data_IF_775363340817
#
_entry.id   IF_775363340817
#
_cell.length_a   1.000
_cell.length_b   1.000
_cell.length_c   1.000
_cell.angle_alpha   90.00
_cell.angle_beta   90.00
_cell.angle_gamma   90.00
#
_symmetry.space_group_name_H-M   'P 1'
#
loop_
_entity.id
_entity.type
_entity.pdbx_description
1 polymer ?
#
# COMPACT_ATOMS: atom_id res chain seq x y z
N UNK A 1 -24.42 2.62 -15.78
CA UNK A 1 -23.46 3.60 -16.80
C UNK A 1 -23.49 5.02 -15.99
N UNK A 2 -21.74 5.38 -15.66
CA UNK A 2 -21.76 6.40 -15.06
C UNK A 2 -22.48 7.83 -15.46
N UNK A 3 -22.88 8.47 -14.56
CA UNK A 3 -23.30 9.63 -14.74
C UNK A 3 -22.62 10.88 -13.57
N UNK A 4 -22.24 12.15 -14.87
CA UNK A 4 -22.11 13.15 -14.00
C UNK A 4 -22.82 13.80 -12.85
N UNK A 5 -22.39 14.48 -11.80
CA UNK A 5 -23.12 15.48 -11.23
C UNK A 5 -23.81 16.52 -11.80
N UNK A 6 -24.97 16.88 -11.89
CA UNK A 6 -25.64 18.16 -12.52
C UNK A 6 -25.60 19.24 -11.97
N UNK A 7 -25.66 20.27 -12.77
CA UNK A 7 -25.08 21.58 -12.33
C UNK A 7 -25.82 21.82 -10.71
N UNK A 8 -25.05 22.31 -9.80
CA UNK A 8 -25.74 23.08 -8.58
C UNK A 8 -26.28 24.30 -8.76
N UNK A 9 -27.74 24.36 -8.16
CA UNK A 9 -28.24 25.62 -7.79
C UNK A 9 -28.03 26.62 -6.95
N UNK A 10 -27.96 27.93 -6.98
CA UNK A 10 -26.85 28.74 -5.63
C UNK A 10 -28.30 28.77 -4.33
N UNK A 11 -29.19 28.98 -4.76
CA UNK A 11 -30.28 28.91 -3.40
C UNK A 11 -31.27 27.73 -3.78
N UNK A 12 -30.92 26.47 -3.40
CA UNK A 12 -31.70 25.04 -3.66
C UNK A 12 -32.90 25.51 -2.88
N UNK A 13 -32.94 25.49 -1.99
CA UNK A 13 -34.09 26.05 -0.93
C UNK A 13 -35.69 26.86 -0.82
N UNK A 14 -34.72 28.03 -1.88
CA UNK A 14 -35.75 28.99 -2.40
C UNK A 14 -36.54 28.01 -3.49
N UNK A 15 -35.50 27.57 -4.53
CA UNK A 15 -36.41 26.80 -5.54
C UNK A 15 -37.08 25.59 -5.32
N UNK A 16 -36.60 24.48 -4.45
CA UNK A 16 -37.62 23.57 -3.85
C UNK A 16 -38.59 24.28 -2.93
N UNK A 17 -38.73 25.25 -2.48
CA UNK A 17 -40.05 26.07 -1.52
C UNK A 17 -41.11 26.19 -2.79
N UNK A 18 -40.44 26.99 -3.97
CA UNK A 18 -41.34 27.72 -5.11
C UNK A 18 -42.19 26.71 -5.69
N UNK A 19 -41.35 25.14 -6.38
CA UNK A 19 -41.39 24.16 -7.25
C UNK A 19 -41.92 22.77 -6.33
N UNK A 20 -41.47 22.48 -5.07
CA UNK A 20 -42.41 21.38 -4.68
C UNK A 20 -42.51 21.86 -2.71
N UNK A 21 -42.96 22.71 -2.24
CA UNK A 21 -43.53 23.05 -1.60
C UNK A 21 -43.84 21.72 -0.22
N UNK A 22 -44.61 20.83 -1.06
CA UNK A 22 -44.64 19.72 -0.14
C UNK A 22 -44.08 18.45 0.16
N UNK A 23 -43.09 19.00 -0.62
CA UNK A 23 -41.66 17.92 -0.36
C UNK A 23 -40.20 18.38 0.24
N UNK A 24 -40.53 20.13 0.94
CA UNK A 24 -39.63 19.92 1.38
C UNK A 24 -38.84 19.54 2.88
N UNK A 25 -39.41 19.18 3.21
CA UNK A 25 -38.78 18.13 4.60
C UNK A 25 -37.88 16.77 4.08
N UNK A 26 -38.73 16.60 3.34
CA UNK A 26 -38.05 15.17 2.19
C UNK A 26 -35.79 15.69 1.78
N UNK A 27 -36.35 16.94 1.39
CA UNK A 27 -34.96 18.04 1.10
C UNK A 27 -34.17 18.00 1.85
N UNK A 28 -34.71 18.62 3.00
CA UNK A 28 -33.87 18.94 4.20
C UNK A 28 -33.37 17.24 4.99
N UNK A 29 -33.62 16.49 4.62
CA UNK A 29 -33.18 15.46 5.27
C UNK A 29 -32.02 15.29 4.66
N UNK A 30 -32.16 15.29 2.99
CA UNK A 30 -30.49 14.96 2.36
C UNK A 30 -29.32 15.95 2.32
N UNK A 31 -30.13 17.30 3.13
CA UNK A 31 -28.59 18.53 3.96
C UNK A 31 -28.01 17.91 5.14
N UNK A 32 -26.98 16.54 4.12
CA UNK A 32 -25.96 15.93 5.19
C UNK A 32 -24.98 16.35 3.76
N UNK A 33 -23.52 15.91 5.35
CA UNK A 33 -22.74 15.62 4.08
C UNK A 33 -22.46 14.26 3.50
N UNK A 34 -22.85 13.44 4.38
CA UNK A 34 -22.47 11.33 4.55
C UNK A 34 -24.12 11.21 4.69
N UNK A 35 -24.28 10.10 4.19
CA UNK A 35 -25.42 9.59 4.18
C UNK A 35 -25.86 8.34 5.82
N UNK A 36 -26.77 8.07 6.04
CA UNK A 36 -27.21 7.39 7.43
C UNK A 36 -26.02 6.20 7.48
N UNK A 37 -25.41 5.89 6.58
CA UNK A 37 -24.38 4.68 6.95
C UNK A 37 -22.95 5.04 6.39
N UNK A 38 -22.24 6.30 6.74
CA UNK A 38 -21.62 7.22 7.13
C UNK A 38 -20.55 7.21 5.75
N UNK A 39 -21.37 7.04 4.29
CA UNK A 39 -20.80 7.07 3.14
C UNK A 39 -21.11 8.35 2.51
N UNK A 40 -19.74 8.65 1.88
CA UNK A 40 -19.42 10.03 1.11
C UNK A 40 -19.43 9.89 -0.36
N UNK A 41 -20.86 10.04 -0.74
CA UNK A 41 -21.53 9.28 -2.04
C UNK A 41 -21.19 10.12 -3.22
N UNK A 42 -20.71 9.72 -4.55
CA UNK A 42 -20.79 10.71 -5.13
C UNK A 42 -22.67 11.16 -5.60
N UNK A 43 -22.64 11.71 -7.08
CA UNK A 43 -24.19 11.81 -7.56
C UNK A 43 -24.37 10.35 -8.13
N UNK A 44 -23.40 9.93 -8.74
CA UNK A 44 -23.22 8.39 -9.54
C UNK A 44 -24.16 7.26 -8.67
N UNK A 45 -23.77 7.16 -7.30
CA UNK A 45 -24.33 6.85 -6.72
C UNK A 45 -25.75 6.75 -5.72
N UNK A 46 -25.53 7.94 -5.21
CA UNK A 46 -26.62 8.76 -4.84
C UNK A 46 -27.85 9.08 -5.40
N UNK A 47 -27.75 9.01 -6.67
CA UNK A 47 -29.16 9.08 -7.49
C UNK A 47 -30.09 7.95 -7.56
N UNK A 48 -29.58 7.05 -6.68
CA UNK A 48 -30.20 5.39 -6.65
C UNK A 48 -30.63 5.53 -5.50
N UNK A 49 -30.26 6.29 -4.30
CA UNK A 49 -31.13 6.40 -3.67
C UNK A 49 -32.25 7.63 -2.72
N UNK A 50 -32.06 8.85 -3.80
CA UNK A 50 -32.92 9.89 -4.00
C UNK A 50 -34.21 9.16 -4.14
N UNK A 51 -35.58 9.68 -3.15
CA UNK A 51 -36.41 9.22 -3.64
C UNK A 51 -37.23 9.92 -5.17
N UNK A 52 -37.86 9.02 -5.47
CA UNK A 52 -38.66 9.46 -7.18
C UNK A 52 -39.19 10.45 -6.93
N UNK A 53 -39.79 10.52 -6.00
CA UNK A 53 -40.51 11.74 -5.86
C UNK A 53 -39.69 13.40 -5.71
N UNK A 54 -38.61 12.73 -5.82
CA UNK A 54 -37.36 14.53 -5.60
C UNK A 54 -37.22 14.19 -7.25
N UNK A 55 -36.86 15.91 -7.22
CA UNK A 55 -36.30 16.47 -7.92
C UNK A 55 -34.48 16.30 -7.79
N UNK A 56 -33.58 15.14 -8.56
CA UNK A 56 -32.19 14.99 -8.55
C UNK A 56 -31.14 15.77 -8.24
N UNK A 57 -31.83 17.28 -9.56
CA UNK A 57 -30.82 18.39 -9.46
C UNK A 57 -30.84 18.57 -7.96
N UNK A 58 -31.71 19.54 -7.98
CA UNK A 58 -32.47 20.12 -6.57
C UNK A 58 -31.67 19.45 -5.10
N UNK A 59 -31.98 17.91 -5.25
CA UNK A 59 -31.57 17.42 -4.16
C UNK A 59 -29.84 17.29 -4.38
N UNK A 60 -29.27 16.46 -5.27
CA UNK A 60 -28.07 17.05 -4.96
C UNK A 60 -27.40 18.23 -4.73
N UNK A 61 -28.28 19.41 -5.31
CA UNK A 61 -27.41 20.96 -4.57
C UNK A 61 -27.61 21.09 -3.14
N UNK A 62 -28.67 20.35 -2.26
CA UNK A 62 -28.68 20.67 -1.35
C UNK A 62 -27.60 19.43 -0.56
N UNK A 63 -27.60 18.46 -0.93
CA UNK A 63 -26.43 17.95 -0.83
C UNK A 63 -24.52 18.67 -0.89
N UNK A 64 -24.73 19.19 -1.91
CA UNK A 64 -23.58 20.24 -1.91
C UNK A 64 -23.41 21.21 -1.19
N UNK A 65 -24.48 22.32 -0.69
CA UNK A 65 -25.09 23.07 0.04
C UNK A 65 -24.16 22.56 1.54
N UNK A 66 -24.63 21.18 1.95
CA UNK A 66 -24.18 20.76 2.89
C UNK A 66 -22.45 20.52 3.10
N UNK A 67 -21.76 20.11 2.19
CA UNK A 67 -20.69 19.66 1.96
C UNK A 67 -19.54 20.87 1.28
N UNK A 68 -20.22 21.98 0.58
CA UNK A 68 -19.61 23.15 0.89
C UNK A 68 -19.23 23.84 2.00
N UNK A 69 -19.87 23.97 2.53
CA UNK A 69 -19.40 24.72 4.22
C UNK A 69 -18.42 23.77 5.12
N UNK A 70 -18.40 22.97 4.81
CA UNK A 70 -17.00 21.87 5.50
C UNK A 70 -15.80 21.50 4.67
N UNK A 71 -15.91 22.05 3.58
CA UNK A 71 -14.87 21.54 2.29
C UNK A 71 -13.62 22.44 2.62
N UNK A 72 -12.46 21.92 3.09
CA UNK A 72 -11.32 22.93 3.53
C UNK A 72 -10.25 22.82 2.32
N UNK A 73 -9.75 23.92 1.52
CA UNK A 73 -8.78 24.08 0.52
C UNK A 73 -6.93 23.13 0.63
N UNK A 74 -7.02 23.17 0.28
CA UNK A 74 -5.76 21.66 0.13
C UNK A 74 -4.47 21.87 -0.54
N UNK A 75 -4.76 22.17 -2.22
CA UNK A 75 -3.77 21.78 -2.91
C UNK A 75 -4.25 22.38 -4.57
N UNK A 76 -3.70 22.85 -5.57
CA UNK A 76 -4.14 23.12 -6.41
C UNK A 76 -3.52 22.54 -7.95
N UNK A 77 -4.31 22.02 -8.18
CA UNK A 77 -3.28 20.56 -9.58
C UNK A 77 -4.02 21.11 -10.88
N UNK A 78 -3.37 20.40 -11.59
CA UNK A 78 -3.73 20.69 -13.34
C UNK A 78 -3.57 21.94 -14.14
N UNK A 79 -4.26 22.06 -15.86
CA UNK A 79 -4.09 22.82 -16.30
C UNK A 79 -5.45 23.41 -17.17
N UNK A 80 -6.50 24.36 -16.83
CA UNK A 80 -6.36 25.12 -15.71
C UNK A 80 -6.19 24.59 -14.64
N UNK A 81 -5.45 25.63 -13.95
CA UNK A 81 -4.76 25.13 -12.03
C UNK A 81 -6.50 25.54 -11.45
N UNK A 82 -6.52 24.25 -10.98
CA UNK A 82 -7.83 23.87 -10.25
C UNK A 82 -7.44 23.65 -8.31
N UNK A 83 -8.52 24.61 -7.89
CA UNK A 83 -8.53 23.72 -6.43
C UNK A 83 -8.81 23.11 -5.98
N UNK A 84 -8.43 21.85 -5.50
CA UNK A 84 -8.65 20.52 -4.76
C UNK A 84 -8.98 21.05 -3.57
N UNK A 85 -10.07 20.07 -2.73
CA UNK A 85 -10.43 20.20 -1.14
C UNK A 85 -10.59 19.10 -0.61
N UNK A 86 -10.88 19.48 0.24
CA UNK A 86 -11.31 17.63 1.15
C UNK A 86 -12.30 18.09 2.56
N UNK A 87 -13.16 16.95 3.14
CA UNK A 87 -13.18 17.31 4.30
C UNK A 87 -13.23 15.70 4.85
N UNK A 88 -13.34 15.91 6.40
CA UNK A 88 -12.96 14.92 7.39
C UNK A 88 -14.34 13.97 7.23
N UNK A 89 -14.37 12.61 6.54
CA UNK A 89 -15.60 11.50 7.23
C UNK A 89 -14.81 10.82 8.26
N UNK A 90 -16.05 9.86 8.87
CA UNK A 90 -15.80 9.03 9.94
C UNK A 90 -14.70 8.00 9.85
N UNK A 91 -14.86 7.70 8.07
CA UNK A 91 -13.90 6.66 7.56
C UNK A 91 -12.28 7.00 7.66
N UNK A 92 -12.14 8.72 7.12
CA UNK A 92 -11.07 9.63 7.28
C UNK A 92 -10.60 9.14 8.76
N UNK A 93 -11.41 10.10 9.93
CA UNK A 93 -11.02 9.83 11.52
C UNK A 93 -10.81 8.51 11.49
N UNK A 94 -11.72 7.37 11.53
CA UNK A 94 -10.62 6.10 11.48
C UNK A 94 -9.64 5.35 11.09
N UNK A 95 -9.27 6.00 9.60
CA UNK A 95 -7.92 5.32 9.51
C UNK A 95 -6.85 6.23 9.99
N UNK A 96 -7.16 7.15 10.34
CA UNK A 96 -5.88 8.51 11.04
C UNK A 96 -5.97 7.75 12.47
N UNK A 97 -6.65 7.32 13.15
CA UNK A 97 -6.48 6.68 14.13
C UNK A 97 -5.99 5.87 14.38
N UNK A 98 -6.32 4.91 13.09
CA UNK A 98 -6.12 3.45 13.25
C UNK A 98 -4.48 3.50 12.76
N UNK A 99 -3.76 4.40 11.85
CA UNK A 99 -2.24 4.97 11.65
C UNK A 99 -1.57 5.09 13.01
N UNK A 100 -2.48 5.88 13.63
CA UNK A 100 -1.21 6.63 14.70
C UNK A 100 -0.97 5.32 15.89
N UNK A 101 -2.11 4.40 16.10
CA UNK A 101 -2.24 3.41 17.21
C UNK A 101 -1.65 2.15 16.92
N UNK A 102 -1.09 1.98 15.95
CA UNK A 102 -0.65 0.25 15.25
C UNK A 102 0.12 0.78 13.78
N UNK A 103 0.39 1.62 13.47
CA UNK A 103 1.59 1.85 11.98
C UNK A 103 2.91 2.68 12.77
N UNK A 104 2.94 3.21 13.91
CA UNK A 104 3.88 3.99 14.54
C UNK A 104 5.25 3.04 14.86
N UNK A 105 6.44 3.87 14.50
CA UNK A 105 8.01 2.88 15.36
C UNK A 105 7.32 2.78 16.99
N UNK A 106 6.67 3.32 17.52
CA UNK A 106 6.95 2.94 18.89
C UNK A 106 6.08 1.39 18.72
N UNK A 107 4.84 0.90 18.13
CA UNK A 107 3.87 0.08 17.69
C UNK A 107 4.88 -1.30 17.08
N UNK A 108 5.90 -0.69 16.22
CA UNK A 108 6.13 -1.51 15.66
C UNK A 108 7.42 -2.25 16.56
N UNK A 109 8.16 -1.71 17.20
CA UNK A 109 9.29 -1.94 18.54
C UNK A 109 8.68 -2.50 19.22
N UNK A 110 7.27 -2.41 19.68
CA UNK A 110 6.64 -3.26 20.93
C UNK A 110 6.28 -4.76 20.07
N UNK A 111 6.22 -4.75 18.94
CA UNK A 111 5.59 -5.93 18.02
C UNK A 111 6.95 -6.96 17.83
N UNK A 112 7.55 -6.22 17.18
CA UNK A 112 9.40 -6.70 17.19
C UNK A 112 9.87 -7.39 18.54
N UNK A 113 9.21 -6.52 20.14
CA UNK A 113 10.19 -7.56 21.26
C UNK A 113 9.40 -8.52 21.68
N UNK A 114 7.98 -8.65 21.42
CA UNK A 114 6.78 -9.70 21.72
C UNK A 114 7.70 -10.71 21.25
N UNK A 115 8.59 -10.73 19.66
CA UNK A 115 8.84 -12.15 19.06
C UNK A 115 10.99 -12.47 19.84
N UNK A 116 11.14 -11.91 20.35
CA UNK A 116 12.41 -12.35 20.88
C UNK A 116 13.70 -11.78 20.34
N UNK A 117 13.38 -11.54 18.95
CA UNK A 117 14.41 -10.71 17.85
C UNK A 117 13.72 -10.45 16.96
N UNK A 118 14.21 -9.21 16.53
CA UNK A 118 13.22 -7.95 15.47
C UNK A 118 13.16 -9.18 14.24
N UNK A 119 14.54 -9.79 13.98
CA UNK A 119 14.84 -10.62 12.28
C UNK A 119 13.69 -11.44 12.48
N UNK A 120 13.22 -12.19 13.15
CA UNK A 120 11.73 -13.35 12.82
C UNK A 120 10.61 -12.28 12.44
N UNK A 121 10.52 -11.27 12.87
CA UNK A 121 9.72 -10.40 12.08
C UNK A 121 10.00 -9.60 10.32
N UNK A 122 10.79 -9.21 10.76
CA UNK A 122 11.38 -8.82 9.44
C UNK A 122 11.49 -10.02 8.25
N UNK A 123 11.76 -11.23 8.72
CA UNK A 123 10.62 -11.92 7.47
C UNK A 123 9.91 -12.32 7.34
N UNK A 124 8.80 -12.86 8.19
CA UNK A 124 7.64 -12.18 8.08
C UNK A 124 7.08 -11.68 6.93
N UNK A 125 7.40 -10.34 7.25
CA UNK A 125 7.19 -9.18 7.03
C UNK A 125 7.68 -8.65 5.62
N UNK A 126 9.03 -9.04 5.71
CA UNK A 126 9.61 -9.37 3.96
C UNK A 126 8.39 -9.58 2.73
N UNK A 127 7.87 -11.25 3.45
CA UNK A 127 6.95 -11.19 2.34
C UNK A 127 5.81 -10.30 2.06
N UNK A 128 5.47 -9.37 3.21
CA UNK A 128 4.26 -8.29 2.66
C UNK A 128 4.93 -7.21 1.97
N UNK A 129 6.04 -7.21 1.85
CA UNK A 129 7.38 -6.15 1.14
C UNK A 129 7.06 -6.95 -0.80
N UNK A 130 7.13 -8.04 -0.28
CA UNK A 130 6.66 -8.59 -1.79
C UNK A 130 5.16 -8.88 -2.24
N UNK A 131 4.37 -9.11 -1.21
CA UNK A 131 3.04 -8.86 -1.67
C UNK A 131 2.32 -7.44 -2.50
N UNK A 132 2.81 -6.73 -1.90
CA UNK A 132 2.82 -4.98 -2.34
C UNK A 132 3.08 -4.92 -3.61
N UNK A 133 4.41 -5.08 -3.71
CA UNK A 133 5.15 -5.48 -5.18
C UNK A 133 4.06 -5.72 -6.24
N UNK A 134 4.24 -7.18 -5.43
CA UNK A 134 3.32 -8.11 -6.72
C UNK A 134 2.34 -7.66 -7.25
N UNK A 135 1.04 -7.32 -6.16
CA UNK A 135 -0.01 -6.81 -5.82
C UNK A 135 0.02 -5.52 -7.00
N UNK A 136 0.66 -4.56 -6.92
CA UNK A 136 1.12 -3.14 -7.46
C UNK A 136 1.46 -3.78 -9.05
N UNK A 137 1.86 -4.04 -8.95
CA UNK A 137 2.22 -4.41 -10.48
C UNK A 137 1.36 -5.22 -11.46
N UNK A 138 0.39 -6.19 -10.89
CA UNK A 138 -0.69 -6.36 -10.94
C UNK A 138 -1.74 -6.25 -11.20
N UNK A 139 -1.90 -4.98 -10.72
CA UNK A 139 -3.08 -3.78 -10.31
C UNK A 139 -2.42 -3.16 -12.34
N UNK A 140 -1.67 -3.21 -12.43
CA UNK A 140 -1.32 -2.38 -13.84
C UNK A 140 -1.26 -3.06 -14.61
N UNK A 141 -1.66 -4.76 -14.81
CA UNK A 141 -1.62 -5.36 -16.08
C UNK A 141 -0.64 -6.58 -15.94
N UNK A 142 0.52 -6.77 -15.29
CA UNK A 142 1.54 -7.56 -15.08
C UNK A 142 0.46 -9.04 -15.07
N UNK A 143 0.64 -9.91 -15.93
CA UNK A 143 0.19 -11.40 -16.20
C UNK A 143 0.82 -12.34 -15.12
N UNK A 144 2.05 -12.21 -14.37
CA UNK A 144 2.73 -12.90 -13.40
C UNK A 144 1.70 -13.26 -12.54
N UNK A 145 1.67 -14.84 -12.33
CA UNK A 145 1.10 -15.36 -10.85
C UNK A 145 1.97 -14.74 -9.70
N UNK A 146 0.84 -14.41 -8.90
CA UNK A 146 2.11 -14.31 -7.27
C UNK A 146 2.92 -15.49 -7.08
N UNK A 147 2.66 -16.76 -7.04
CA UNK A 147 3.44 -17.95 -6.75
C UNK A 147 4.75 -17.80 -7.87
N UNK A 148 4.67 -16.96 -8.67
CA UNK A 148 6.23 -17.52 -9.98
C UNK A 148 6.75 -15.91 -9.49
N UNK A 149 5.99 -15.15 -9.32
CA UNK A 149 6.25 -13.48 -8.74
C UNK A 149 7.02 -13.88 -7.37
N UNK A 150 6.61 -14.62 -6.24
CA UNK A 150 7.38 -15.02 -4.96
C UNK A 150 8.41 -15.83 -5.38
N UNK A 151 8.72 -16.26 -6.12
CA UNK A 151 9.99 -17.34 -6.59
C UNK A 151 10.89 -16.37 -6.95
N UNK A 152 10.20 -15.56 -8.30
CA UNK A 152 11.55 -14.76 -8.88
C UNK A 152 12.12 -13.79 -7.79
N UNK A 153 11.38 -13.16 -7.19
CA UNK A 153 12.18 -12.12 -5.84
C UNK A 153 12.58 -13.01 -4.78
N UNK A 154 12.34 -13.78 -4.47
CA UNK A 154 13.44 -14.87 -3.28
C UNK A 154 14.71 -15.63 -3.77
N UNK A 155 14.38 -15.80 -5.31
CA UNK A 155 15.77 -16.47 -6.05
C UNK A 155 16.30 -15.19 -6.40
N UNK A 156 16.27 -14.23 -7.05
CA UNK A 156 16.95 -12.75 -7.11
C UNK A 156 17.13 -13.01 -8.65
N UNK A 157 16.34 -13.74 -9.70
CA UNK A 157 16.63 -14.35 -10.82
C UNK A 157 16.25 -13.10 -11.67
N UNK A 158 17.23 -12.96 -12.81
CA UNK A 158 16.28 -11.82 -13.20
C UNK A 158 15.02 -12.25 -14.55
N UNK A 159 14.30 -11.04 -14.24
CA UNK A 159 12.99 -11.06 -15.11
C UNK A 159 13.34 -11.29 -16.82
N UNK A 160 12.26 -12.25 -17.02
CA UNK A 160 12.48 -12.61 -18.49
C UNK A 160 11.47 -11.79 -19.66
N UNK A 161 10.39 -12.00 -18.63
CA UNK A 161 9.42 -10.70 -19.71
C UNK A 161 9.40 -9.45 -18.91
N UNK A 162 8.40 -8.62 -19.62
CA UNK A 162 8.10 -7.15 -19.46
C UNK A 162 7.15 -7.73 -17.63
N UNK A 163 6.27 -8.37 -17.82
CA UNK A 163 5.13 -8.39 -16.77
C UNK A 163 6.18 -9.29 -15.49
N UNK A 164 7.87 -10.18 -15.74
CA UNK A 164 8.24 -10.42 -14.80
C UNK A 164 9.01 -9.25 -14.06
N UNK A 165 9.72 -8.18 -15.10
CA UNK A 165 10.83 -6.97 -14.90
C UNK A 165 9.23 -5.87 -14.30
N UNK A 166 8.82 -5.91 -14.59
CA UNK A 166 7.50 -5.18 -13.61
C UNK A 166 7.41 -5.16 -12.32
N UNK A 167 7.24 -6.39 -12.12
CA UNK A 167 7.34 -6.60 -10.46
C UNK A 167 8.68 -6.94 -9.55
N UNK A 168 9.79 -6.79 -10.68
CA UNK A 168 11.35 -7.01 -9.86
C UNK A 168 11.52 -5.25 -9.96
N UNK A 169 11.15 -4.32 -11.36
CA UNK A 169 10.88 -3.35 -10.68
C UNK A 169 10.16 -2.62 -9.31
N UNK A 170 9.43 -2.97 -9.45
CA UNK A 170 8.08 -2.42 -8.26
C UNK A 170 8.83 -2.78 -7.06
N UNK A 171 9.20 -3.63 -6.86
CA UNK A 171 10.02 -4.49 -5.80
C UNK A 171 11.11 -3.30 -5.21
N UNK A 172 12.15 -2.76 -6.15
CA UNK A 172 13.09 -2.11 -6.38
C UNK A 172 12.50 -0.62 -6.14
N UNK A 173 11.31 -0.20 -6.59
CA UNK A 173 10.98 1.08 -5.96
C UNK A 173 10.43 1.57 -4.46
N UNK A 174 10.11 0.39 -4.16
CA UNK A 174 9.72 0.12 -2.95
C UNK A 174 10.79 -0.06 -1.57
N UNK A 175 12.02 -0.76 -1.99
CA UNK A 175 13.25 -0.75 -1.37
C UNK A 175 13.80 0.69 -1.60
N UNK A 176 13.98 1.48 -2.84
CA UNK A 176 14.16 2.83 -3.07
C UNK A 176 13.34 4.17 -1.77
N UNK A 177 12.17 3.67 -2.14
CA UNK A 177 11.02 4.37 -1.20
C UNK A 177 11.25 4.79 0.09
N UNK A 178 11.94 3.29 0.40
CA UNK A 178 12.10 3.22 2.17
C UNK A 178 14.12 3.77 2.42
N UNK A 179 14.55 3.28 1.38
CA UNK A 179 16.15 3.70 1.55
C UNK A 179 16.20 5.35 1.19
N UNK A 180 15.00 6.05 0.84
CA UNK A 180 15.23 7.25 0.48
C UNK A 180 14.61 8.29 1.04
N UNK A 181 13.96 8.21 2.22
CA UNK A 181 12.54 8.04 3.32
C UNK A 181 13.17 9.57 3.71
N UNK A 182 14.07 9.39 4.06
CA UNK A 182 14.62 10.14 4.81
C UNK A 182 14.77 12.14 3.88
N UNK A 183 15.01 11.60 2.78
CA UNK A 183 15.07 13.09 2.00
C UNK A 183 13.67 13.57 1.50
N UNK A 184 13.91 14.73 1.05
CA UNK A 184 13.01 15.76 0.98
C UNK A 184 12.32 15.47 -0.76
N UNK A 185 11.25 15.18 -0.84
CA UNK A 185 10.78 15.01 -2.24
C UNK A 185 11.52 16.10 -3.72
N UNK A 186 12.06 15.71 -4.29
CA UNK A 186 12.14 16.01 -5.48
C UNK A 186 12.00 15.80 -6.81
N UNK A 187 12.07 16.45 -7.83
CA UNK A 187 11.97 15.78 -9.15
C UNK A 187 12.98 14.35 -9.49
N UNK A 188 14.41 14.67 -8.92
CA UNK A 188 15.43 13.50 -8.94
C UNK A 188 14.67 12.54 -8.69
N UNK A 189 14.04 12.52 -7.41
CA UNK A 189 13.39 11.54 -6.38
C UNK A 189 12.36 10.44 -7.33
N UNK A 190 11.70 11.44 -7.82
CA UNK A 190 10.34 10.95 -8.32
C UNK A 190 10.83 10.22 -9.92
N UNK A 191 12.14 11.25 -10.78
CA UNK A 191 12.76 10.26 -11.94
C UNK A 191 13.49 8.89 -11.37
N UNK A 192 13.55 8.96 -10.53
CA UNK A 192 14.93 7.76 -9.76
C UNK A 192 13.77 6.59 -9.46
N UNK A 193 13.13 7.24 -8.90
CA UNK A 193 11.60 6.05 -8.22
C UNK A 193 11.17 5.39 -9.77
N UNK A 194 10.73 5.81 -10.58
CA UNK A 194 9.76 5.98 -11.84
C UNK A 194 11.27 5.20 -12.55
N UNK A 195 12.78 5.29 -12.49
CA UNK A 195 13.31 4.65 -13.36
C UNK A 195 13.88 3.04 -12.46
N UNK A 196 13.60 3.22 -11.42
CA UNK A 196 13.59 1.20 -10.95
C UNK A 196 12.82 0.37 -11.10
N UNK A 197 11.91 1.58 -11.27
CA UNK A 197 10.54 0.78 -11.33
C UNK A 197 10.30 0.17 -13.19
N UNK A 198 10.81 0.98 -14.18
CA UNK A 198 10.59 0.25 -15.91
C UNK A 198 11.83 0.09 -15.86
N UNK A 199 13.33 0.23 -15.49
CA UNK A 199 14.32 0.02 -15.74
C UNK A 199 14.58 -1.71 -16.50
N UNK A 200 14.73 -1.47 -17.66
CA UNK A 200 15.09 -3.05 -18.43
C UNK A 200 13.48 -3.75 -18.78
N UNK A 201 12.72 -2.97 -18.59
CA UNK A 201 11.06 -3.37 -19.55
C UNK A 201 11.26 -3.06 -20.86
N UNK A 202 11.36 -4.40 -21.97
CA UNK A 202 11.64 -4.41 -22.76
C UNK A 202 10.36 -3.68 -24.11
N UNK A 203 10.05 -2.43 -23.83
CA UNK A 203 8.56 -2.01 -24.15
C UNK A 203 9.35 -0.38 -24.07
N UNK A 204 8.48 0.24 -25.82
CA UNK A 204 9.28 1.38 -26.12
C UNK A 204 8.49 2.35 -25.25
N UNK A 205 7.16 2.33 -25.16
CA UNK A 205 6.52 3.18 -24.14
C UNK A 205 6.80 2.99 -22.39
N UNK A 206 7.93 2.41 -22.22
CA UNK A 206 8.63 3.04 -21.01
C UNK A 206 9.95 3.38 -21.61
N UNK A 207 9.93 4.73 -20.74
CA UNK A 207 11.59 5.74 -20.47
C UNK A 207 12.16 5.93 -19.43
N UNK A 208 12.58 5.24 -18.90
CA UNK A 208 13.20 5.37 -17.59
C UNK A 208 13.30 7.07 -16.97
N UNK A 209 12.99 7.08 -16.11
CA UNK A 209 12.77 8.44 -15.58
C UNK A 209 12.41 9.67 -15.88
N UNK A 210 12.36 9.30 -17.45
CA UNK A 210 11.95 10.49 -18.56
C UNK A 210 10.56 11.03 -18.39
N UNK A 211 10.48 12.09 -17.84
CA UNK A 211 8.73 12.87 -18.03
C UNK A 211 7.99 13.36 -19.24
N UNK A 212 7.10 12.65 -19.48
CA UNK A 212 6.25 13.07 -20.55
C UNK A 212 6.61 14.75 -21.56
N UNK A 213 7.01 14.44 -22.78
CA UNK A 213 7.17 15.30 -23.37
C UNK A 213 5.90 15.72 -24.53
N UNK A 214 4.61 14.76 -24.50
CA UNK A 214 3.76 14.74 -25.11
C UNK A 214 2.14 14.50 -24.50
N UNK A 215 1.56 14.79 -24.78
CA UNK A 215 0.28 14.80 -24.78
C UNK A 215 -1.07 13.90 -25.35
N UNK A 216 -0.30 13.46 -25.76
CA UNK A 216 -0.83 11.57 -26.41
C UNK A 216 -0.79 10.79 -25.12
N UNK A 217 -0.26 10.73 -24.23
CA UNK A 217 -0.47 9.83 -22.77
C UNK A 217 -1.91 10.25 -22.12
N UNK A 218 -2.43 8.68 -22.03
CA UNK A 218 -4.24 9.05 -21.67
C UNK A 218 -4.13 7.80 -20.46
N UNK A 219 -5.02 7.98 -19.75
CA UNK A 219 -5.68 7.11 -18.50
C UNK A 219 -6.70 6.25 -19.10
N UNK A 220 -6.65 5.30 -19.69
CA UNK A 220 -7.79 3.88 -20.03
C UNK A 220 -8.49 3.59 -18.89
N UNK A 221 -9.80 3.41 -19.26
CA UNK A 221 -10.77 3.25 -18.48
C UNK A 221 -11.40 1.37 -18.56
N UNK A 222 -9.97 0.98 -19.03
CA UNK A 222 -9.98 -0.92 -19.47
C UNK A 222 -11.22 -1.37 -19.99
N UNK A 223 -12.01 -0.50 -21.01
CA UNK A 223 -12.45 -0.85 -22.32
C UNK A 223 -12.26 -0.63 -23.34
N UNK A 224 -11.13 0.47 -23.45
CA UNK A 224 -10.83 0.74 -24.76
C UNK A 224 -11.26 2.60 -24.33
N UNK A 225 -12.10 3.10 -23.75
CA UNK A 225 -11.87 4.04 -23.57
C UNK A 225 -10.88 5.46 -22.83
N UNK A 226 -11.07 6.38 -22.76
CA UNK A 226 -10.02 7.76 -22.16
C UNK A 226 -11.34 7.61 -21.21
N UNK A 227 -10.23 7.35 -19.68
CA UNK A 227 -11.03 7.48 -18.30
C UNK A 227 -10.45 9.18 -17.67
N UNK A 228 -9.51 9.46 -17.98
CA UNK A 228 -9.17 10.61 -17.74
C UNK A 228 -7.86 11.36 -19.07
N UNK A 229 -7.59 11.96 -19.43
CA UNK A 229 -6.56 13.11 -19.96
C UNK A 229 -5.41 13.86 -19.01
N UNK A 230 -4.40 13.21 -18.97
CA UNK A 230 -3.46 14.36 -18.52
C UNK A 230 -3.43 15.75 -18.32
N UNK A 231 -3.31 16.65 -17.31
CA UNK A 231 -2.61 18.07 -17.85
C UNK A 231 -1.64 17.98 -18.91
N UNK A 232 -1.59 19.10 -19.60
CA UNK A 232 -0.64 19.58 -20.66
C UNK A 232 1.17 19.24 -20.27
N UNK A 233 2.01 18.76 -21.04
CA UNK A 233 2.82 17.95 -20.40
C UNK A 233 4.21 19.42 -20.84
N UNK A 234 3.86 20.62 -21.61
CA UNK A 234 4.60 22.11 -21.13
C UNK A 234 4.85 22.58 -19.98
N UNK A 235 4.16 22.45 -19.43
CA UNK A 235 4.21 22.75 -17.76
C UNK A 235 4.11 22.11 -16.81
N UNK A 236 4.53 20.72 -16.89
CA UNK A 236 4.36 19.77 -16.05
C UNK A 236 5.42 19.56 -15.03
N UNK A 237 6.88 20.18 -15.13
CA UNK A 237 7.55 20.50 -14.40
C UNK A 237 7.42 21.00 -13.29
N UNK A 238 6.82 22.68 -13.75
CA UNK A 238 6.30 23.61 -13.24
C UNK A 238 5.44 22.93 -11.98
N UNK A 239 3.89 22.32 -12.58
CA UNK A 239 3.48 22.03 -11.78
C UNK A 239 3.96 20.71 -10.67
N UNK A 240 4.66 19.64 -11.06
CA UNK A 240 5.63 19.22 -10.21
C UNK A 240 6.35 19.85 -8.92
N UNK A 241 7.09 21.08 -9.59
CA UNK A 241 8.00 21.70 -8.50
C UNK A 241 6.88 22.04 -7.58
N UNK A 242 5.91 22.99 -8.19
CA UNK A 242 4.88 23.10 -7.16
C UNK A 242 4.26 22.21 -6.05
N UNK A 243 3.44 20.82 -6.08
CA UNK A 243 3.36 19.55 -5.63
C UNK A 243 4.86 19.29 -4.63
N UNK A 244 5.97 19.71 -5.25
CA UNK A 244 7.16 19.10 -4.39
C UNK A 244 7.44 20.30 -3.42
N UNK A 245 7.38 21.73 -3.54
CA UNK A 245 7.15 22.26 -2.23
C UNK A 245 5.59 21.89 -1.99
N UNK A 246 4.60 22.04 -1.92
CA UNK A 246 3.35 21.36 -1.36
C UNK A 246 3.85 20.36 -0.44
N UNK A 247 4.36 19.26 -0.95
CA UNK A 247 5.06 18.07 0.00
C UNK A 247 5.87 18.19 1.34
N UNK A 248 6.70 19.27 0.88
CA UNK A 248 8.00 19.41 1.60
C UNK A 248 7.72 20.15 2.81
N UNK A 249 6.38 21.45 2.76
CA UNK A 249 5.59 21.98 3.69
C UNK A 249 5.63 21.28 4.99
N UNK A 250 5.56 21.99 5.86
CA UNK A 250 5.12 21.23 7.01
C UNK A 250 3.66 21.95 7.18
N UNK A 251 2.90 21.14 7.45
CA UNK A 251 0.74 21.02 7.18
C UNK A 251 0.70 20.47 8.68
N UNK A 252 1.65 20.28 9.68
CA UNK A 252 1.58 19.12 11.00
C UNK A 252 1.15 20.43 12.34
N UNK A 253 1.18 21.70 11.76
CA UNK A 253 1.08 23.08 12.78
C UNK A 253 -0.33 23.41 12.92
N UNK A 254 -0.63 23.74 14.11
CA UNK A 254 -2.00 24.55 13.89
C UNK A 254 -1.98 26.00 13.90
N UNK A 255 -0.59 26.49 13.70
CA UNK A 255 -0.28 27.86 13.68
C UNK A 255 -0.92 28.18 12.20
N UNK A 256 -1.59 27.56 11.40
CA UNK A 256 -1.75 27.47 10.00
C UNK A 256 -3.17 27.25 10.18
N UNK A 257 -4.41 27.47 9.55
CA UNK A 257 -5.24 27.13 9.31
C UNK A 257 -5.75 26.05 7.84
N UNK A 258 -4.22 25.67 8.25
CA UNK A 258 -3.93 24.24 6.88
C UNK A 258 -4.05 22.78 7.20
N UNK A 259 -4.21 23.16 8.82
CA UNK A 259 -3.46 21.29 9.51
C UNK A 259 -3.68 20.22 8.44
N UNK A 260 -3.10 19.17 7.97
CA UNK A 260 -3.52 17.84 7.47
C UNK A 260 -2.47 16.89 8.02
N UNK A 261 -3.12 15.99 7.88
CA UNK A 261 -2.44 15.07 9.00
C UNK A 261 -1.75 14.40 7.81
N UNK A 262 -0.40 13.64 8.41
CA UNK A 262 0.64 12.67 7.33
C UNK A 262 -0.09 12.16 6.40
N UNK A 263 -1.09 11.36 6.83
CA UNK A 263 -1.75 9.50 5.90
C UNK A 263 -2.40 10.73 4.81
N UNK A 264 -3.13 11.66 5.54
CA UNK A 264 -3.42 12.68 4.27
C UNK A 264 -3.02 13.11 3.41
N UNK A 265 -1.98 13.61 3.95
CA UNK A 265 -1.07 13.87 2.76
C UNK A 265 -0.63 13.66 1.89
N UNK A 266 0.10 11.63 2.57
CA UNK A 266 -0.02 10.88 1.42
C UNK A 266 -0.63 10.57 0.74
N UNK A 267 -2.12 9.92 0.80
CA UNK A 267 -2.75 10.36 0.16
C UNK A 267 -3.06 11.22 -1.14
N UNK A 268 -3.50 12.45 -0.85
CA UNK A 268 -2.85 13.49 -1.53
C UNK A 268 -1.95 13.26 -2.40
N UNK A 269 -0.90 13.54 -2.06
CA UNK A 269 0.40 13.03 -3.02
C UNK A 269 0.11 11.81 -3.86
N UNK A 270 -0.59 10.79 -3.88
CA UNK A 270 -0.96 9.54 -4.62
C UNK A 270 -1.91 9.99 -5.54
N UNK A 271 -3.12 10.85 -4.90
CA UNK A 271 -3.74 11.35 -6.07
C UNK A 271 -2.79 12.03 -6.98
N UNK A 272 -2.29 13.20 -6.45
CA UNK A 272 -1.73 14.26 -7.54
C UNK A 272 -0.70 13.67 -8.87
N UNK A 273 0.12 12.67 -8.37
CA UNK A 273 0.63 11.95 -9.35
C UNK A 273 -0.02 11.02 -10.00
N UNK A 274 -0.28 10.60 -9.79
CA UNK A 274 -1.82 10.13 -10.57
C UNK A 274 -2.88 10.50 -11.83
N UNK A 275 -2.80 12.18 -11.56
CA UNK A 275 -3.36 13.29 -11.87
C UNK A 275 -2.56 13.25 -12.89
N UNK A 276 -1.46 13.98 -12.22
CA UNK A 276 -0.17 14.76 -13.25
C UNK A 276 -0.17 13.98 -13.99
N UNK A 277 -0.13 12.59 -13.80
CA UNK A 277 0.04 11.44 -14.97
C UNK A 277 1.97 11.83 -15.67
N UNK A 278 3.20 11.74 -14.53
CA UNK A 278 4.14 12.49 -15.33
C UNK A 278 5.09 12.04 -16.66
N UNK A 279 4.56 10.43 -16.67
CA UNK A 279 5.41 9.63 -17.13
C UNK A 279 4.53 8.85 -18.24
N UNK A 280 5.28 8.35 -19.20
CA UNK A 280 4.48 7.64 -20.49
C UNK A 280 4.18 6.54 -19.76
N UNK A 281 4.29 5.77 -19.30
CA UNK A 281 4.00 4.39 -18.04
C UNK A 281 4.50 4.63 -16.78
N UNK A 282 3.97 3.86 -15.75
CA UNK A 282 4.76 3.40 -14.74
C UNK A 282 4.11 4.29 -13.38
N UNK A 283 3.30 5.54 -13.94
CA UNK A 283 2.75 6.57 -13.27
C UNK A 283 1.80 5.69 -11.89
N UNK A 284 0.91 4.92 -12.37
CA UNK A 284 0.16 4.33 -11.00
C UNK A 284 1.31 3.16 -9.81
N UNK A 285 2.18 2.71 -10.38
CA UNK A 285 3.15 2.25 -9.63
C UNK A 285 4.01 3.11 -8.66
N UNK A 286 4.51 4.49 -9.61
CA UNK A 286 4.89 5.59 -8.48
C UNK A 286 3.97 6.20 -7.44
N UNK A 287 3.00 6.62 -7.87
CA UNK A 287 1.92 7.33 -7.10
C UNK A 287 1.93 6.32 -5.98
N UNK A 288 1.96 4.88 -6.04
CA UNK A 288 1.63 4.18 -4.74
C UNK A 288 2.98 3.96 -4.13
N UNK A 289 4.62 3.83 -4.65
CA UNK A 289 5.64 3.91 -4.27
C UNK A 289 6.03 5.65 -3.40
N UNK A 290 5.44 6.46 -3.82
CA UNK A 290 5.36 7.73 -3.20
C UNK A 290 4.71 8.49 -2.13
N UNK A 291 3.12 7.30 -1.97
CA UNK A 291 2.35 7.26 -0.99
C UNK A 291 3.55 6.32 0.27
N UNK A 292 3.79 5.28 -0.39
CA UNK A 292 4.76 4.71 1.01
C UNK A 292 6.15 5.67 0.97
N UNK A 293 6.69 5.97 0.62
CA UNK A 293 8.09 6.90 0.80
C UNK A 293 7.70 7.97 1.84
N UNK A 294 6.40 8.96 2.00
CA UNK A 294 6.02 9.61 2.26
C UNK A 294 5.56 9.10 3.90
N UNK A 295 4.77 8.12 4.20
CA UNK A 295 4.60 7.32 5.49
C UNK A 295 5.68 6.52 6.13
N UNK A 296 6.24 6.52 5.09
CA UNK A 296 8.02 6.04 5.66
C UNK A 296 8.72 7.16 6.69
N UNK A 297 8.38 8.05 5.38
CA UNK A 297 9.11 9.22 6.10
C UNK A 297 8.59 10.38 7.45
N UNK A 298 7.36 10.20 7.10
CA UNK A 298 6.90 10.45 8.79
C UNK A 298 6.40 9.56 9.44
N UNK A 299 7.28 9.17 9.83
CA UNK A 299 7.39 7.64 11.09
C UNK A 299 6.28 7.09 11.35
N UNK A 300 5.53 6.10 10.04
CA UNK A 300 4.65 4.97 10.48
C UNK A 300 5.26 3.61 9.69
N UNK A 301 6.33 3.74 10.29
CA UNK A 301 7.23 1.92 9.35
C UNK A 301 6.55 0.46 9.41
N UNK A 302 5.29 0.59 10.28
CA UNK A 302 4.14 -0.87 9.63
C UNK A 302 3.98 -0.80 8.24
N UNK A 303 4.20 0.58 7.88
CA UNK A 303 3.58 0.29 6.21
C UNK A 303 4.33 -0.24 5.00
N UNK A 304 5.59 -0.56 5.98
CA UNK A 304 6.67 -1.28 4.91
C UNK A 304 6.05 -2.98 4.80
N UNK A 305 4.71 -3.53 5.49
CA UNK A 305 4.48 -4.71 6.06
C UNK A 305 3.28 -4.79 5.49
N UNK A 306 2.52 -3.63 5.05
CA UNK A 306 1.41 -3.68 4.95
C UNK A 306 0.85 -3.55 3.44
N UNK A 307 0.52 -4.37 2.53
CA UNK A 307 0.31 -4.73 1.21
C UNK A 307 -1.55 -3.94 0.90
N UNK A 308 -1.64 -2.67 0.84
CA UNK A 308 -2.43 -1.81 0.31
C UNK A 308 -3.20 -2.06 -1.19
N UNK A 309 -2.44 -2.43 -2.51
CA UNK A 309 -2.41 -2.67 -3.40
C UNK A 309 -2.82 -4.34 -3.77
N UNK A 310 -2.54 -5.24 -2.23
CA UNK A 310 -3.58 -6.27 -2.44
C UNK A 310 -5.47 -6.57 -2.59
N UNK A 311 -5.59 -4.98 -1.89
CA UNK A 311 -7.16 -5.01 -1.36
C UNK A 311 -7.34 -3.75 -2.52
N UNK A 312 -6.81 -2.85 -3.16
CA UNK A 312 -6.77 -2.37 -4.33
C UNK A 312 -6.85 -3.15 -5.62
N UNK A 313 -6.37 -4.49 -6.04
CA UNK A 313 -6.27 -5.42 -7.22
C UNK A 313 -7.76 -6.25 -6.74
N UNK A 314 -8.30 -6.34 -5.43
CA UNK A 314 -9.56 -6.96 -5.49
C UNK A 314 -10.92 -6.08 -6.24
N UNK A 315 -10.61 -4.80 -6.31
CA UNK A 315 -11.92 -3.86 -6.95
C UNK A 315 -11.09 -3.11 -7.41
N UNK A 316 -10.55 -2.99 -8.86
CA UNK A 316 -9.61 -1.94 -9.35
C UNK A 316 -10.75 -1.17 -9.83
N UNK A 317 -11.85 -1.34 -10.21
CA UNK A 317 -13.17 -0.69 -10.61
C UNK A 317 -13.17 0.77 -9.56
N UNK A 318 -13.71 0.00 -8.60
CA UNK A 318 -14.19 0.97 -7.48
C UNK A 318 -12.66 1.88 -7.21
N UNK A 319 -11.87 1.48 -7.34
CA UNK A 319 -9.96 2.31 -6.67
C UNK A 319 -10.34 3.57 -8.25
N UNK A 320 -10.37 3.42 -9.36
CA UNK A 320 -10.16 3.83 -10.95
C UNK A 320 -11.76 5.26 -10.71
N UNK A 321 -12.26 4.53 -10.10
CA UNK A 321 -14.04 5.48 -9.73
C UNK A 321 -13.84 6.37 -9.14
N UNK A 322 -13.26 6.33 -8.06
CA UNK A 322 -12.28 7.39 -6.82
C UNK A 322 -11.41 8.27 -7.68
N UNK A 323 -11.21 8.02 -8.48
CA UNK A 323 -10.46 9.30 -8.98
C UNK A 323 -11.64 9.63 -10.26
N UNK A 324 -12.65 9.27 -10.99
CA UNK A 324 -13.31 9.67 -11.64
C UNK A 324 -14.41 10.35 -10.29
N UNK A 325 -14.93 10.33 -9.51
CA UNK A 325 -16.14 10.64 -8.73
C UNK A 325 -14.89 12.09 -8.30
N UNK A 326 -13.35 12.14 -7.94
CA UNK A 326 -13.07 13.25 -7.78
C UNK A 326 -13.10 14.12 -8.72
N UNK A 327 -12.55 13.94 -9.74
CA UNK A 327 -12.54 14.97 -11.31
C UNK A 327 -13.92 15.54 -11.49
N UNK A 328 -15.04 14.40 -11.56
CA UNK A 328 -16.34 14.99 -11.97
C UNK A 328 -17.07 15.78 -10.95
N UNK A 329 -16.91 16.23 -9.95
CA UNK A 329 -17.18 16.81 -8.74
C UNK A 329 -16.25 17.87 -8.04
N UNK A 330 -15.79 18.84 -9.31
CA UNK A 330 -14.78 20.22 -8.45
C UNK A 330 -13.78 19.66 -7.87
N UNK A 331 -13.17 19.23 -8.09
CA UNK A 331 -11.34 18.13 -7.26
C UNK A 331 -11.97 18.37 -6.35
N UNK A 332 -12.89 17.68 -5.11
CA UNK A 332 -14.12 17.14 -4.20
C UNK A 332 -12.00 15.53 -4.18
N UNK A 333 -11.73 15.84 -3.46
CA UNK A 333 -10.74 14.52 -3.06
C UNK A 333 -11.27 13.50 -1.95
N UNK A 334 -12.37 14.38 -1.21
CA UNK A 334 -12.76 13.64 -0.26
C UNK A 334 -12.88 11.74 -0.58
N UNK A 335 -13.89 11.87 -2.04
CA UNK A 335 -14.06 10.61 -2.55
C UNK A 335 -12.70 9.30 -2.81
N UNK A 336 -11.69 10.42 -3.04
CA UNK A 336 -10.41 9.33 -3.34
C UNK A 336 -10.07 9.26 -1.77
N UNK A 337 -9.70 10.36 -0.92
CA UNK A 337 -9.25 9.99 0.77
C UNK A 337 -10.43 9.10 1.35
N UNK A 338 -11.69 9.43 1.25
CA UNK A 338 -12.00 8.74 2.11
C UNK A 338 -12.22 6.85 1.38
N UNK A 339 -12.26 6.61 0.10
CA UNK A 339 -12.20 5.11 -0.18
C UNK A 339 -10.73 4.95 -0.01
N UNK A 340 -9.34 5.70 -0.09
CA UNK A 340 -7.93 5.20 0.09
C UNK A 340 -8.24 4.65 1.87
N UNK A 341 -8.34 5.73 2.56
CA UNK A 341 -8.81 5.52 4.30
C UNK A 341 -10.02 3.74 4.70
N UNK A 342 -10.62 3.61 4.16
CA UNK A 342 -11.05 2.53 4.30
C UNK A 342 -10.16 1.49 3.87
N UNK A 343 -9.41 1.52 2.45
CA UNK A 343 -8.67 0.32 2.22
C UNK A 343 -7.13 0.31 3.31
N UNK A 344 -6.97 1.44 3.85
CA UNK A 344 -5.50 1.36 4.94
C UNK A 344 -5.86 0.33 6.12
N UNK A 345 -7.47 0.90 6.96
CA UNK A 345 -7.85 0.48 7.40
C UNK A 345 -7.63 -1.15 7.76
N UNK A 346 -8.49 -1.72 6.71
CA UNK A 346 -9.02 -2.73 6.17
C UNK A 346 -7.54 -3.89 6.11
N UNK A 347 -6.50 -3.01 5.53
CA UNK A 347 -4.92 -3.39 5.68
C UNK A 347 -4.18 -3.84 6.45
N UNK A 348 -4.53 -2.42 7.64
CA UNK A 348 -3.78 -2.54 8.80
C UNK A 348 -4.74 -3.92 9.86
N UNK A 349 -6.04 -3.58 9.67
CA UNK A 349 -6.68 -5.10 10.56
C UNK A 349 -5.93 -5.78 10.00
N UNK A 350 -6.13 -6.35 8.71
CA UNK A 350 -5.60 -7.71 7.74
C UNK A 350 -3.75 -7.74 8.50
N UNK A 351 -2.89 -6.99 8.39
CA UNK A 351 -1.88 -6.79 8.95
C UNK A 351 -1.51 -7.52 10.58
N UNK A 352 -2.45 -6.60 11.12
CA UNK A 352 -2.94 -7.26 12.76
C UNK A 352 -3.35 -8.58 13.19
N UNK A 353 -3.91 -9.19 12.09
CA UNK A 353 -4.49 -10.80 12.78
C UNK A 353 -3.74 -11.46 12.07
N UNK A 354 -2.49 -11.44 10.92
CA UNK A 354 -1.63 -12.04 10.68
C UNK A 354 0.02 -11.90 11.81
N UNK A 355 -0.07 -10.91 12.22
CA UNK A 355 0.69 -10.77 13.55
C UNK A 355 0.48 -11.43 14.79
N UNK A 356 -0.63 -11.42 15.04
CA UNK A 356 -1.54 -12.11 15.95
C UNK A 356 -1.00 -13.89 15.56
N UNK A 357 -1.63 -14.29 14.76
CA UNK A 357 -1.65 -15.97 13.97
C UNK A 357 -0.17 -16.01 14.27
N UNK A 358 0.90 -15.23 13.67
CA UNK A 358 2.13 -15.35 13.36
C UNK A 358 2.69 -15.50 15.21
N UNK A 359 2.44 -14.74 15.91
CA UNK A 359 2.71 -15.00 17.19
C UNK A 359 2.40 -15.94 18.24
N UNK A 360 1.06 -16.46 17.77
CA UNK A 360 0.52 -17.46 18.48
C UNK A 360 1.21 -18.96 17.77
N UNK A 361 1.39 -19.09 17.00
CA UNK A 361 2.43 -19.74 16.22
C UNK A 361 3.43 -20.23 16.91
N UNK A 362 4.68 -18.88 16.31
CA UNK A 362 5.71 -19.00 17.68
C UNK A 362 5.34 -20.03 19.00
N UNK A 363 4.71 -19.37 20.36
CA UNK A 363 4.54 -19.61 21.09
C UNK A 363 4.18 -21.22 21.11
N UNK A 364 3.03 -21.56 20.39
CA UNK A 364 2.43 -22.75 20.35
C UNK A 364 3.67 -23.74 19.70
N UNK A 365 4.41 -23.47 18.97
CA UNK A 365 6.08 -24.34 18.39
C UNK A 365 6.68 -24.27 19.77
N UNK A 366 7.31 -23.08 20.71
CA UNK A 366 7.83 -23.26 21.65
C UNK A 366 7.46 -24.19 22.61
N UNK A 367 6.22 -23.61 23.15
CA UNK A 367 5.61 -24.68 24.13
C UNK A 367 5.74 -26.42 23.42
N UNK A 368 5.38 -26.77 22.26
CA UNK A 368 5.48 -27.97 21.60
C UNK A 368 7.01 -28.57 21.93
N UNK A 369 8.01 -27.69 21.28
CA UNK A 369 9.50 -27.94 21.67
C UNK A 369 9.44 -28.40 23.07
N UNK A 370 8.82 -27.80 24.20
CA UNK A 370 9.38 -27.82 25.56
C UNK A 370 8.41 -29.24 26.04
N UNK A 371 7.11 -29.26 25.42
CA UNK A 371 6.46 -30.62 26.57
C UNK A 371 6.23 -31.67 25.64
N UNK A 372 6.87 -32.01 24.14
CA UNK A 372 6.99 -32.51 23.35
C UNK A 372 8.60 -33.84 23.77
N UNK A 373 9.28 -32.98 24.56
CA UNK A 373 10.46 -33.53 25.19
C UNK A 373 12.30 -33.44 23.73
N UNK A 374 11.21 -32.87 22.96
CA UNK A 374 11.95 -32.92 21.28
C UNK A 374 13.23 -32.08 21.86
N UNK A 375 12.85 -30.68 22.60
CA UNK A 375 14.43 -30.10 22.68
C UNK A 375 15.13 -31.08 23.47
N UNK A 376 14.96 -31.98 24.38
CA UNK A 376 15.24 -32.55 25.45
C UNK A 376 16.51 -33.57 24.58
N UNK A 377 15.77 -34.04 23.61
CA UNK A 377 16.56 -35.08 22.66
C UNK A 377 18.26 -34.67 21.71
N UNK A 378 18.03 -32.91 21.77
CA UNK A 378 18.80 -32.60 21.07
C UNK A 378 19.91 -32.45 21.98
N UNK A 379 21.13 -32.63 21.38
CA UNK A 379 22.60 -31.82 21.94
C UNK A 379 23.20 -30.67 22.62
N UNK A 380 24.27 -30.69 23.09
CA UNK A 380 23.96 -28.90 23.37
C UNK A 380 24.21 -28.45 22.06
N UNK A 381 25.19 -29.08 21.24
CA UNK A 381 25.92 -28.10 20.33
C UNK A 381 24.55 -28.45 18.79
N UNK A 382 23.99 -29.40 18.57
CA UNK A 382 22.68 -29.27 17.92
C UNK A 382 21.59 -28.11 18.48
N UNK A 383 21.38 -27.74 19.74
CA UNK A 383 20.26 -27.04 20.56
C UNK A 383 21.14 -25.64 20.16
N UNK A 384 22.61 -25.76 19.80
CA UNK A 384 23.15 -24.01 19.52
C UNK A 384 22.53 -23.78 17.78
N UNK A 385 23.16 -24.82 17.07
CA UNK A 385 22.35 -24.73 15.88
C UNK A 385 20.96 -24.53 16.09
N UNK A 386 20.06 -25.38 16.64
CA UNK A 386 18.85 -24.96 16.41
C UNK A 386 18.21 -23.71 16.72
N UNK A 387 19.02 -22.97 17.88
CA UNK A 387 18.39 -21.98 18.50
C UNK A 387 18.84 -20.65 17.43
N UNK A 388 19.70 -20.95 16.99
CA UNK A 388 20.47 -19.72 15.77
C UNK A 388 19.91 -19.86 14.68
N UNK A 389 18.70 -21.03 14.12
CA UNK A 389 18.02 -21.14 12.77
C UNK A 389 16.75 -20.76 13.37
N UNK A 390 16.18 -21.36 14.74
CA UNK A 390 14.63 -21.14 15.19
C UNK A 390 14.97 -19.44 15.34
N UNK A 391 15.94 -18.09 15.68
CA UNK A 391 16.21 -16.95 15.98
C UNK A 391 16.14 -16.65 14.60
N UNK A 392 16.18 -16.90 13.60
CA UNK A 392 16.10 -16.64 12.36
C UNK A 392 18.00 -15.83 11.72
N UNK A 393 18.35 -15.92 12.53
CA UNK A 393 20.15 -15.35 12.71
C UNK A 393 20.48 -15.56 11.62
N UNK A 394 20.50 -17.07 11.14
CA UNK A 394 21.08 -17.79 10.00
C UNK A 394 20.12 -18.83 9.41
N UNK A 395 20.20 -18.67 8.03
CA UNK A 395 18.61 -19.86 7.52
C UNK A 395 18.71 -20.93 6.68
N UNK A 396 20.58 -20.36 6.33
CA UNK A 396 21.45 -21.41 5.61
C UNK A 396 22.83 -22.04 6.44
N UNK A 397 22.93 -23.23 6.53
CA UNK A 397 24.14 -23.51 7.26
C UNK A 397 25.19 -24.53 6.52
N UNK A 398 26.08 -24.58 6.47
CA UNK A 398 27.24 -25.27 5.51
C UNK A 398 27.72 -26.33 6.75
N UNK A 399 28.43 -27.08 6.59
CA UNK A 399 29.42 -27.92 7.21
C UNK A 399 30.53 -26.59 8.25
N UNK A 400 31.32 -26.82 6.96
CA UNK A 400 32.16 -25.42 7.24
C UNK A 400 31.94 -24.08 8.17
N UNK A 401 30.31 -23.57 7.83
CA UNK A 401 30.00 -22.45 8.71
C UNK A 401 30.15 -22.48 10.41
N UNK A 402 29.48 -24.48 10.32
CA UNK A 402 29.24 -25.38 11.99
C UNK A 402 29.96 -25.33 12.23
N UNK A 403 31.22 -25.64 11.49
CA UNK A 403 32.58 -26.42 11.70
C UNK A 403 33.26 -24.92 12.63
N UNK A 404 33.70 -23.89 11.95
CA UNK A 404 33.90 -22.63 12.18
C UNK A 404 33.89 -21.89 13.21
N UNK A 405 31.75 -22.17 13.47
CA UNK A 405 31.04 -21.27 14.67
C UNK A 405 31.34 -22.17 15.77
N UNK A 406 31.18 -23.50 16.21
CA UNK A 406 30.87 -24.02 16.70
C UNK A 406 32.39 -24.74 16.88
N UNK A 407 33.65 -24.47 16.43
CA UNK A 407 35.04 -24.93 17.20
C UNK A 407 35.10 -26.26 17.03
N UNK A 408 34.35 -27.07 16.23
CA UNK A 408 35.00 -28.75 15.77
C UNK A 408 35.21 -29.33 14.60
N UNK A 409 35.10 -30.44 14.65
CA UNK A 409 35.99 -30.99 13.91
C UNK A 409 34.74 -31.16 12.21
N UNK A 410 35.27 -31.26 11.01
CA UNK A 410 34.47 -31.19 9.66
C UNK A 410 33.05 -32.00 9.69
N UNK A 411 33.74 -33.77 10.63
CA UNK A 411 32.85 -34.44 11.08
C UNK A 411 31.98 -34.35 12.11
N UNK A 412 32.51 -33.92 12.82
CA UNK A 412 31.19 -33.63 14.04
C UNK A 412 30.26 -32.43 13.09
N UNK A 413 30.88 -31.85 13.10
CA UNK A 413 29.63 -30.41 11.98
C UNK A 413 28.85 -31.03 11.37
N UNK A 414 28.95 -32.15 10.34
CA UNK A 414 28.21 -32.89 9.39
C UNK A 414 27.77 -34.07 9.99
N UNK A 415 28.11 -34.27 11.53
CA UNK A 415 26.80 -35.18 12.39
C UNK A 415 26.21 -34.05 12.55
N UNK A 416 26.32 -33.39 13.56
CA UNK A 416 25.16 -32.53 14.11
C UNK A 416 23.97 -32.21 12.65
N UNK A 417 24.63 -31.50 11.98
CA UNK A 417 23.63 -30.98 10.77
C UNK A 417 22.64 -32.41 10.83
N UNK A 418 23.30 -33.54 9.95
CA UNK A 418 22.41 -34.75 9.75
C UNK A 418 21.54 -35.09 10.94
N UNK A 419 22.50 -35.04 11.94
CA UNK A 419 21.35 -35.59 13.02
C UNK A 419 20.13 -34.41 13.25
N UNK A 420 20.25 -33.60 12.94
CA UNK A 420 19.07 -32.41 13.19
C UNK A 420 17.71 -32.49 11.84
N UNK A 421 18.87 -33.27 10.52
CA UNK A 421 18.09 -33.85 9.40
C UNK A 421 17.45 -34.90 9.67
N UNK A 422 17.76 -36.14 10.60
CA UNK A 422 17.63 -37.30 11.30
C UNK A 422 15.84 -36.95 12.40
N UNK A 423 16.20 -36.15 12.43
CA UNK A 423 15.19 -35.92 13.57
C UNK A 423 14.33 -34.88 13.21
N UNK A 424 14.22 -34.60 11.48
CA UNK A 424 12.95 -34.21 10.76
C UNK A 424 12.98 -32.57 11.35
N UNK A 425 14.07 -31.73 11.67
CA UNK A 425 14.35 -30.30 11.81
C UNK A 425 14.71 -29.83 11.11
N UNK A 426 15.42 -30.12 10.45
CA UNK A 426 15.87 -29.88 8.99
C UNK A 426 16.00 -30.46 7.43
N UNK A 427 15.77 -29.78 6.70
CA UNK A 427 15.90 -30.31 5.28
C UNK A 427 17.63 -30.06 5.07
N UNK A 428 18.22 -30.75 4.03
CA UNK A 428 19.34 -30.48 3.09
C UNK A 428 19.20 -30.32 1.57
N UNK A 429 20.24 -29.57 0.67
CA UNK A 429 19.43 -29.46 -0.17
C UNK A 429 21.21 -29.07 -0.67
N UNK A 430 21.30 -29.95 -2.32
CA UNK A 430 22.74 -29.73 -2.55
C UNK A 430 22.92 -28.70 -3.49
N UNK A 431 23.37 -27.72 -3.20
CA UNK A 431 24.01 -26.49 -3.89
C UNK A 431 25.59 -26.79 -4.59
N UNK A 432 25.39 -26.98 -6.08
CA UNK A 432 26.73 -26.56 -6.59
C UNK A 432 27.41 -27.96 -5.82
N UNK A 433 28.32 -27.69 -5.08
CA UNK A 433 29.13 -28.85 -4.61
C UNK A 433 29.37 -28.54 -3.40
N UNK A 434 28.39 -28.09 -2.64
CA UNK A 434 28.47 -27.94 -1.41
C UNK A 434 26.58 -28.73 -0.81
N UNK A 435 27.24 -28.76 0.12
CA UNK A 435 25.20 -29.68 0.79
C UNK A 435 25.14 -28.02 1.57
N UNK A 436 23.88 -27.55 1.59
CA UNK A 436 23.14 -26.47 2.15
C UNK A 436 21.78 -27.15 2.79
N UNK A 437 22.04 -26.92 4.23
CA UNK A 437 21.07 -27.33 5.17
C UNK A 437 20.18 -26.12 5.89
N UNK A 438 18.69 -26.22 6.04
CA UNK A 438 18.06 -25.29 6.44
C UNK A 438 16.83 -26.10 7.37
N UNK A 439 16.58 -25.37 8.42
CA UNK A 439 14.98 -25.55 9.13
C UNK A 439 14.05 -25.56 8.42
N UNK A 440 12.93 -26.75 8.99
CA UNK A 440 11.44 -27.14 8.56
C UNK A 440 10.90 -25.91 9.26
N UNK A 441 9.45 -25.93 8.41
CA UNK A 441 8.77 -24.58 9.14
C UNK A 441 8.12 -25.72 10.03
N UNK A 442 7.85 -25.00 11.20
CA UNK A 442 7.49 -25.52 12.50
C UNK A 442 5.87 -26.36 12.07
N UNK A 443 5.11 -26.24 11.61
CA UNK A 443 4.24 -27.17 11.08
C UNK A 443 4.43 -28.40 10.71
N UNK A 444 5.54 -28.19 9.50
CA UNK A 444 6.23 -29.36 9.39
C UNK A 444 6.81 -30.49 10.07
N UNK A 445 7.82 -29.73 11.71
CA UNK A 445 8.29 -30.06 12.51
C UNK A 445 7.47 -31.09 13.21
N UNK A 446 5.97 -30.23 13.53
CA UNK A 446 5.38 -30.72 14.35
C UNK A 446 4.40 -31.74 14.18
N UNK A 447 3.85 -31.79 12.19
CA UNK A 447 3.46 -33.39 12.38
C UNK A 447 4.72 -34.50 12.24
N UNK A 448 5.65 -34.03 12.00
CA UNK A 448 6.62 -34.93 11.80
C UNK A 448 6.74 -35.96 12.44
N UNK A 449 6.66 -34.89 14.04
CA UNK A 449 6.79 -35.87 15.14
C UNK A 449 5.84 -36.59 15.82
N UNK A 450 4.49 -35.95 15.86
CA UNK A 450 3.63 -36.82 16.16
C UNK A 450 3.65 -38.57 15.05
#
# INVERSE_FOLDING_TARGET
MFKRPPAVHPEPFEAIIQAHPDYVTDYVDLHQVIDKEGKYLHFDQIRHKIPRRLDKSLAWSVVKMARRGQLAPVITLGEPAEPCWFLSTPAIQKAVSHCDQKTTTAVLRYMTNQIGEGKQIEYLLNDLLDDEAISSSQLEGSATTTKVAKLLLSTQQGGRTPDEKMIIGNYKMMLCAWERRKEPLSLQLIQELHREGVEGIDDDEYRPGAFKDTDDVVVSDGHGGIAHQPPPAATLVQRLESLIEWVNSDHTTTNTASYIHPIIKAIILHFAIGYEHPFHDGNGRVARSLFYWYVFKEGFPAFRYIAISSLLKRAPVKYGMSYMYTETDEMDLTYFIDYQCRMITEAIDLFQENYDVALKSIKDFEKFLFDSGLYGKLSDKQRMVFNVASSNRARHFTVNNVKMNLGCSYNTAASILNGLVELKLFKKRKEGKVWVYSMLDPKSIQEAWV
#
